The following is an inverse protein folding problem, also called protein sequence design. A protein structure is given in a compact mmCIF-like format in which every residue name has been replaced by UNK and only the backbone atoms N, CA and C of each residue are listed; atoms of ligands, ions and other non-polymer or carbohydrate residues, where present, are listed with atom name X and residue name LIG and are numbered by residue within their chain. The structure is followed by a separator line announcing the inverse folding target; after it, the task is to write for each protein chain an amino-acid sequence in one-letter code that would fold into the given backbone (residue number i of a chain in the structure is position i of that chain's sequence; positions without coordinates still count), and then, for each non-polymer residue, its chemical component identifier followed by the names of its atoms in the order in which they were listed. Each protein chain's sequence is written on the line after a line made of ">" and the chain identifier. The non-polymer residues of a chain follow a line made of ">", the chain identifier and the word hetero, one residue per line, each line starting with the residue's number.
data_IF_366600601997
#
_entry.id   IF_366600601997
#
_cell.length_a   1.000
_cell.length_b   1.000
_cell.length_c   1.000
_cell.angle_alpha   90.00
_cell.angle_beta   90.00
_cell.angle_gamma   90.00
#
_symmetry.space_group_name_H-M   'P 1'
#
loop_
_entity.id
_entity.type
_entity.pdbx_description
1 polymer ?
#
# COMPACT_ATOMS: atom_id res chain seq x y z
N UNK A 1 -24.14 22.39 -0.30
CA UNK A 1 -22.88 21.76 -0.50
C UNK A 1 -22.44 20.22 -0.70
N UNK A 2 -22.39 20.20 -1.92
CA UNK A 2 -22.65 18.67 -2.71
C UNK A 2 -20.85 18.63 -2.40
N UNK A 3 -20.59 17.40 -1.35
CA UNK A 3 -19.67 16.54 -1.30
C UNK A 3 -19.47 15.27 -1.88
N UNK A 4 -19.18 15.86 -3.00
CA UNK A 4 -18.88 14.19 -4.17
C UNK A 4 -17.46 13.54 -3.51
N UNK A 5 -17.65 12.61 -3.02
CA UNK A 5 -15.90 12.13 -2.39
C UNK A 5 -15.43 11.37 -3.83
N UNK A 6 -14.81 11.46 -4.33
CA UNK A 6 -14.23 10.10 -5.42
C UNK A 6 -13.79 8.81 -4.79
N UNK A 7 -14.38 8.12 -5.13
CA UNK A 7 -14.01 6.41 -4.28
C UNK A 7 -13.92 5.44 -5.56
N UNK A 8 -13.29 4.58 -5.32
CA UNK A 8 -12.99 3.23 -6.10
C UNK A 8 -12.87 2.36 -5.18
N UNK A 9 -13.82 0.93 -5.73
CA UNK A 9 -13.52 -0.42 -4.93
C UNK A 9 -13.74 -0.53 -5.95
N UNK A 10 -12.71 -2.04 -6.24
CA UNK A 10 -11.83 -3.27 -6.68
C UNK A 10 -12.67 -4.45 -5.92
N UNK A 11 -13.17 -5.56 -6.24
CA UNK A 11 -13.15 -6.64 -5.42
C UNK A 11 -12.98 -7.41 -6.63
N UNK A 12 -11.99 -8.71 -6.19
CA UNK A 12 -12.28 -10.09 -7.59
C UNK A 12 -11.50 -10.82 -6.81
N UNK A 13 -12.58 -12.06 -7.00
CA UNK A 13 -12.38 -13.63 -7.12
C UNK A 13 -11.63 -14.34 -7.26
N UNK A 14 -10.61 -14.89 -6.95
CA UNK A 14 -10.11 -16.33 -8.02
C UNK A 14 -10.21 -17.70 -7.47
N UNK A 15 -11.17 -18.55 -8.20
CA UNK A 15 -11.20 -19.63 -8.01
C UNK A 15 -10.43 -20.64 -9.25
N UNK A 16 -9.11 -21.42 -8.96
CA UNK A 16 -8.43 -22.38 -9.75
C UNK A 16 -8.48 -23.83 -9.47
N UNK A 17 -8.75 -24.44 -9.83
CA UNK A 17 -8.41 -26.48 -9.91
C UNK A 17 -7.63 -26.73 -10.56
N UNK A 18 -7.07 -27.57 -10.62
CA UNK A 18 -5.34 -28.38 -11.19
C UNK A 18 -5.56 -29.71 -10.88
N UNK A 19 -5.14 -30.56 -11.56
CA UNK A 19 -4.79 -31.94 -11.39
C UNK A 19 -3.55 -32.21 -12.13
N UNK A 20 -2.31 -32.67 -11.89
CA UNK A 20 -1.46 -32.84 -12.68
C UNK A 20 -0.97 -34.58 -12.18
N UNK A 21 -0.72 -35.56 -12.44
CA UNK A 21 -0.80 -36.88 -12.24
C UNK A 21 0.23 -36.88 -11.11
N UNK A 22 -1.00 -37.66 -9.91
CA UNK A 22 -0.99 -37.62 -8.32
C UNK A 22 -0.82 -36.51 -7.23
N UNK A 23 -1.46 -35.02 -7.92
CA UNK A 23 -1.44 -33.82 -7.51
C UNK A 23 -2.78 -33.51 -7.51
N UNK A 24 -3.56 -33.14 -6.67
CA UNK A 24 -4.66 -31.53 -6.98
C UNK A 24 -4.23 -30.92 -5.97
N UNK A 25 -4.14 -29.44 -6.87
CA UNK A 25 -4.10 -28.19 -6.36
C UNK A 25 -5.14 -27.57 -6.68
N UNK A 26 -5.66 -26.91 -5.54
CA UNK A 26 -7.09 -25.91 -5.37
C UNK A 26 -6.32 -24.44 -4.69
N UNK A 27 -6.52 -23.42 -5.57
CA UNK A 27 -6.40 -22.02 -5.40
C UNK A 27 -7.63 -21.72 -5.26
N UNK A 28 -8.23 -20.77 -4.18
CA UNK A 28 -9.06 -20.43 -4.01
C UNK A 28 -8.31 -18.95 -2.70
N UNK A 29 -8.56 -17.70 -3.69
CA UNK A 29 -8.12 -16.26 -3.13
C UNK A 29 -9.14 -15.06 -3.87
N UNK A 30 -9.23 -14.35 -2.60
CA UNK A 30 -10.24 -12.57 -2.72
C UNK A 30 -9.34 -11.66 -2.34
N UNK A 31 -8.97 -10.90 -3.58
CA UNK A 31 -8.45 -9.69 -3.36
C UNK A 31 -9.51 -8.59 -3.18
N UNK A 32 -8.93 -7.56 -2.63
CA UNK A 32 -9.76 -6.12 -2.27
C UNK A 32 -8.59 -5.21 -2.52
N UNK A 33 -9.04 -4.18 -3.87
CA UNK A 33 -8.36 -2.58 -3.19
C UNK A 33 -9.46 -1.49 -4.04
N UNK A 34 -8.54 -0.61 -3.47
CA UNK A 34 -9.33 0.87 -3.79
C UNK A 34 -8.51 2.30 -3.35
N UNK A 35 -9.15 3.30 -3.78
CA UNK A 35 -8.84 4.15 -3.51
C UNK A 35 -10.10 5.36 -3.00
N UNK A 36 -9.78 5.93 -1.85
CA UNK A 36 -10.54 7.12 -1.21
C UNK A 36 -10.14 8.52 -0.95
N UNK A 37 -10.89 9.52 -2.19
CA UNK A 37 -10.07 10.92 -1.78
C UNK A 37 -10.93 11.82 -0.59
N UNK A 38 -11.08 11.46 0.62
CA UNK A 38 -11.28 11.99 1.93
C UNK A 38 -11.37 13.94 1.49
N UNK A 39 -10.72 13.94 0.93
CA UNK A 39 -10.77 16.03 0.68
C UNK A 39 -10.02 16.03 -0.86
N UNK A 40 -9.65 17.08 -1.20
CA UNK A 40 -9.20 17.39 -1.93
C UNK A 40 -7.51 17.55 -2.04
N UNK A 41 -7.30 17.30 -0.83
CA UNK A 41 -5.55 16.94 -0.45
C UNK A 41 -5.76 16.27 0.42
N UNK A 42 -6.22 14.65 0.47
CA UNK A 42 -6.65 13.85 1.15
C UNK A 42 -6.85 12.84 0.28
N UNK A 43 -5.71 11.66 -0.10
CA UNK A 43 -6.02 10.42 -0.63
C UNK A 43 -5.48 9.44 0.14
N UNK A 44 -6.55 8.30 0.08
CA UNK A 44 -6.05 7.26 0.80
C UNK A 44 -6.33 5.76 -0.20
N UNK A 45 -5.13 5.14 -0.30
CA UNK A 45 -5.31 3.94 -0.79
C UNK A 45 -5.09 2.44 -0.37
N UNK A 46 -5.66 1.34 -0.67
CA UNK A 46 -5.76 0.09 0.39
C UNK A 46 -5.97 -0.84 -0.90
N UNK A 47 -5.59 -2.06 -0.49
CA UNK A 47 -4.90 -3.11 -1.31
C UNK A 47 -4.53 -4.25 -0.14
N UNK A 48 -5.40 -5.21 -0.29
CA UNK A 48 -5.71 -6.60 0.62
C UNK A 48 -6.21 -8.03 -0.32
N UNK A 49 -5.33 -9.12 0.09
CA UNK A 49 -6.48 -9.88 0.14
C UNK A 49 -6.45 -11.10 1.40
N UNK A 50 -7.02 -11.97 0.66
CA UNK A 50 -7.30 -13.32 1.36
C UNK A 50 -7.01 -14.72 0.70
N UNK A 51 -6.37 -15.58 0.80
CA UNK A 51 -6.08 -16.91 0.37
C UNK A 51 -7.24 -17.91 1.46
N UNK A 52 -7.79 -18.23 0.87
CA UNK A 52 -9.30 -19.46 1.30
C UNK A 52 -8.37 -20.33 1.59
N UNK A 53 -7.32 -20.93 0.98
CA UNK A 53 -6.68 -21.99 1.34
C UNK A 53 -6.24 -22.21 2.15
N UNK A 54 -5.05 -21.26 2.05
CA UNK A 54 -3.82 -21.35 3.34
C UNK A 54 -4.84 -20.80 4.92
N UNK A 55 -5.96 -20.08 4.72
CA UNK A 55 -6.49 -19.37 5.93
C UNK A 55 -6.00 -18.04 6.10
N UNK A 56 -4.96 -17.52 5.33
CA UNK A 56 -4.64 -16.50 5.69
C UNK A 56 -4.59 -15.00 5.13
N UNK A 57 -4.85 -13.99 5.88
CA UNK A 57 -4.79 -12.42 5.25
C UNK A 57 -3.06 -12.47 4.38
N UNK A 58 -3.13 -12.11 3.25
CA UNK A 58 -2.16 -11.88 1.70
C UNK A 58 -1.46 -10.78 2.33
N UNK A 59 -0.81 -10.07 1.62
CA UNK A 59 0.57 -9.03 1.60
C UNK A 59 -0.88 -7.72 1.58
N UNK A 60 -0.88 -7.08 2.62
CA UNK A 60 -1.88 -6.03 2.74
C UNK A 60 -1.16 -4.46 2.54
N UNK A 61 -1.37 -3.82 1.82
CA UNK A 61 -1.12 -2.40 1.34
C UNK A 61 -2.17 -1.01 1.88
N UNK A 62 -1.51 -0.33 2.73
CA UNK A 62 -2.11 1.11 2.77
C UNK A 62 -1.44 2.27 2.48
N UNK A 63 -1.87 3.35 1.57
CA UNK A 63 -1.26 4.38 1.38
C UNK A 63 -1.95 5.42 1.80
N UNK A 64 -0.92 6.50 2.36
CA UNK A 64 -1.92 7.37 2.84
C UNK A 64 -1.16 9.16 2.09
N UNK A 65 -1.50 9.39 1.44
CA UNK A 65 -0.99 10.90 0.61
C UNK A 65 -2.01 11.96 1.28
N UNK A 66 -1.21 13.15 1.69
CA UNK A 66 -1.67 14.67 2.38
C UNK A 66 -0.84 15.70 1.36
N UNK A 67 -1.87 16.53 0.96
CA UNK A 67 -0.91 18.05 0.34
C UNK A 67 -1.60 19.22 1.49
N UNK A 68 -0.51 19.82 1.96
CA UNK A 68 -0.05 20.67 2.95
C UNK A 68 0.21 22.07 2.12
N UNK A 69 -0.27 22.22 0.92
CA UNK A 69 -0.01 23.45 -0.02
C UNK A 69 1.62 23.24 -0.46
N UNK A 70 2.35 23.81 0.91
CA UNK A 70 3.82 24.03 0.27
C UNK A 70 4.79 22.77 1.20
N UNK A 71 3.89 21.26 1.49
CA UNK A 71 4.40 20.10 1.81
C UNK A 71 3.98 19.39 1.71
N UNK A 72 4.40 17.65 1.20
CA UNK A 72 3.60 16.87 0.69
C UNK A 72 4.10 15.59 1.86
N UNK A 73 3.09 15.12 2.33
CA UNK A 73 3.27 13.56 3.14
C UNK A 73 2.55 12.60 2.33
N UNK A 74 3.44 11.68 2.26
CA UNK A 74 2.85 10.40 1.89
C UNK A 74 3.32 9.14 2.95
N UNK A 75 2.39 8.23 3.36
CA UNK A 75 2.89 6.91 4.11
C UNK A 75 2.83 5.91 3.58
N UNK A 76 3.33 4.82 3.06
CA UNK A 76 2.99 3.69 2.34
C UNK A 76 3.35 2.80 3.51
N UNK A 77 2.21 1.68 4.13
CA UNK A 77 2.68 0.94 5.13
C UNK A 77 1.61 -0.47 4.33
N UNK A 78 2.45 -1.47 5.39
CA UNK A 78 2.40 -3.02 4.91
C UNK A 78 1.76 -3.80 6.42
N UNK A 79 0.97 -3.63 6.87
CA UNK A 79 0.79 -4.67 8.22
C UNK A 79 0.69 -5.84 8.31
N UNK A 80 0.53 -6.56 7.37
CA UNK A 80 0.26 -7.86 6.93
C UNK A 80 0.93 -8.28 5.74
N UNK A 81 0.62 -9.78 6.32
CA UNK A 81 2.18 -10.28 4.67
C UNK A 81 3.74 -10.67 4.91
N UNK A 82 3.47 -11.46 4.21
CA UNK A 82 5.22 -12.06 4.81
C UNK A 82 6.60 -10.74 4.51
N UNK A 83 6.21 -10.05 4.01
CA UNK A 83 7.19 -8.43 4.27
C UNK A 83 6.59 -7.15 4.96
N UNK A 84 6.42 -7.70 5.83
CA UNK A 84 6.00 -6.25 6.92
C UNK A 84 6.73 -4.82 7.06
N UNK A 85 6.50 -3.76 6.32
CA UNK A 85 7.08 -2.15 6.50
C UNK A 85 6.27 -0.97 6.20
N UNK A 86 6.94 -0.30 7.20
CA UNK A 86 6.45 1.46 6.38
C UNK A 86 7.14 2.41 6.03
N UNK A 87 7.33 3.49 5.17
CA UNK A 87 7.80 4.33 4.69
C UNK A 87 6.71 5.52 4.54
N UNK A 88 7.31 6.37 5.29
CA UNK A 88 7.12 7.63 5.92
C UNK A 88 7.58 8.93 4.98
N UNK A 89 7.30 9.74 3.76
CA UNK A 89 8.15 10.50 3.46
C UNK A 89 7.43 12.29 3.66
N UNK A 90 7.91 12.98 4.22
CA UNK A 90 7.46 14.34 4.25
C UNK A 90 8.36 15.10 3.65
N UNK A 91 8.25 15.92 2.10
CA UNK A 91 9.13 17.45 2.06
C UNK A 91 8.39 18.21 1.01
N UNK A 92 9.23 19.34 1.17
CA UNK A 92 8.45 20.43 0.80
C UNK A 92 7.88 20.62 -0.97
N UNK A 93 6.80 20.97 -1.63
CA UNK A 93 6.57 21.05 -2.81
C UNK A 93 7.61 21.54 -3.55
N UNK A 94 8.31 22.42 -3.33
CA UNK A 94 9.68 23.16 -4.10
C UNK A 94 8.75 23.98 -5.06
N UNK A 95 8.41 25.35 -4.99
CA UNK A 95 8.62 26.50 -5.80
C UNK A 95 9.32 27.35 -5.33
N UNK A 96 9.76 27.59 -3.82
CA UNK A 96 10.65 28.92 -3.43
C UNK A 96 11.89 28.55 -3.33
N UNK A 97 12.61 27.11 -3.41
CA UNK A 97 14.13 26.85 -3.07
C UNK A 97 14.53 25.89 -4.58
N UNK A 98 14.74 26.04 -5.53
CA UNK A 98 15.95 25.44 -6.47
C UNK A 98 17.24 26.31 -6.26
N UNK A 99 17.48 26.82 -5.12
CA UNK A 99 19.01 27.52 -5.11
C UNK A 99 19.97 26.82 -3.39
N UNK A 100 19.39 25.84 -2.83
CA UNK A 100 20.00 25.41 -1.85
C UNK A 100 19.69 23.81 -1.86
N UNK A 101 20.54 23.18 -2.81
CA UNK A 101 20.31 21.46 -2.33
C UNK A 101 21.53 21.08 -1.60
N UNK A 102 20.73 20.52 -0.48
CA UNK A 102 21.24 20.00 1.03
C UNK A 102 20.49 18.79 0.36
N UNK A 103 21.14 17.65 0.06
CA UNK A 103 20.53 16.36 -0.42
C UNK A 103 21.03 15.42 1.25
N UNK A 104 20.40 14.85 1.46
CA UNK A 104 20.78 14.25 2.64
C UNK A 104 19.62 12.76 2.67
N UNK A 105 20.00 11.29 2.25
CA UNK A 105 19.52 10.31 2.12
C UNK A 105 20.37 9.59 3.66
N UNK A 106 19.36 9.31 4.07
CA UNK A 106 19.70 7.96 5.51
C UNK A 106 18.86 6.94 5.58
N UNK A 107 19.87 5.86 5.09
CA UNK A 107 19.06 4.06 5.24
C UNK A 107 19.51 3.72 6.39
N UNK A 108 18.33 3.46 6.76
CA UNK A 108 18.37 2.67 8.17
C UNK A 108 18.48 1.30 7.69
N UNK A 109 19.57 0.11 6.84
CA UNK A 109 19.67 -0.83 7.16
C UNK A 109 19.78 -1.84 8.42
N UNK A 110 18.53 -2.33 9.19
CA UNK A 110 19.34 -3.10 10.01
C UNK A 110 19.20 -4.19 9.79
N UNK A 111 20.37 -4.36 9.88
CA UNK A 111 20.66 -5.83 9.75
C UNK A 111 20.79 -6.95 11.12
N UNK A 112 19.59 -7.25 10.42
CA UNK A 112 19.34 -8.38 11.89
C UNK A 112 20.02 -9.97 11.72
N UNK A 113 21.21 -9.90 12.16
CA UNK A 113 21.80 -11.16 11.92
C UNK A 113 22.22 -11.24 13.61
N UNK A 114 21.71 -12.76 13.80
CA UNK A 114 21.45 -13.58 15.20
C UNK A 114 20.03 -14.34 15.81
N UNK A 115 20.01 -15.32 15.34
CA UNK A 115 20.45 -16.54 15.86
C UNK A 115 20.74 -17.88 14.83
#
# INVERSE_FOLDING_TARGET
>A
VDFTIPWNLRLSYNASYSRTTGKASIVQSANFSGDLSLSEKWKITYSAGYDFVNHAITQTNLGLSRDLHCWQMSLNWVPFGKFQSYVFNIGIKSSLLKDLKLNRTRSFVDSQQGY
#
